data_IF_094732149933
#
_entry.id   IF_094732149933
#
_cell.length_a   1.000
_cell.length_b   1.000
_cell.length_c   1.000
_cell.angle_alpha   90.00
_cell.angle_beta   90.00
_cell.angle_gamma   90.00
#
_symmetry.space_group_name_H-M   'P 1'
#
loop_
_entity.id
_entity.type
_entity.pdbx_description
1 polymer ?
#
# COMPACT_ATOMS: atom_id res chain seq x y z
N UNK A 1 -3.54 -9.15 -8.56
CA UNK A 1 -1.93 -9.18 -8.23
C UNK A 1 -1.68 -8.28 -7.09
N UNK A 2 -0.93 -8.39 -6.18
CA UNK A 2 -1.07 -7.09 -5.57
C UNK A 2 0.48 -6.22 -5.98
N UNK A 3 0.17 -5.45 -6.14
CA UNK A 3 2.04 -4.46 -6.42
C UNK A 3 1.84 -3.32 -5.59
N UNK A 4 3.46 -3.10 -5.59
CA UNK A 4 3.99 -1.51 -5.03
C UNK A 4 3.82 -0.75 -6.11
N UNK A 5 3.50 0.87 -5.49
CA UNK A 5 3.91 1.79 -6.31
C UNK A 5 4.52 3.25 -5.53
N UNK A 6 5.57 3.40 -6.68
CA UNK A 6 6.17 5.11 -5.69
C UNK A 6 5.61 6.21 -6.19
N UNK A 7 5.35 7.00 -5.59
CA UNK A 7 4.64 8.09 -5.95
C UNK A 7 5.60 9.41 -5.92
N UNK A 8 5.35 10.08 -6.74
CA UNK A 8 6.42 11.44 -7.04
C UNK A 8 6.53 12.51 -5.63
N UNK A 9 5.42 11.78 -4.31
CA UNK A 9 5.49 12.75 -3.36
C UNK A 9 6.50 12.26 -2.36
N UNK A 10 7.28 11.17 -2.98
CA UNK A 10 8.06 10.14 -2.11
C UNK A 10 7.43 8.79 -1.39
N UNK A 11 5.91 8.95 -1.35
CA UNK A 11 5.28 7.53 -0.61
C UNK A 11 4.97 6.39 -1.31
N UNK A 12 5.43 5.02 -0.67
CA UNK A 12 5.17 3.66 -1.16
C UNK A 12 3.77 3.60 -1.06
N UNK A 13 3.21 2.97 -1.46
CA UNK A 13 1.37 2.18 -1.29
C UNK A 13 1.83 1.05 -2.06
N UNK A 14 0.81 0.25 -1.57
CA UNK A 14 0.73 -1.17 -1.96
C UNK A 14 -0.51 -1.51 -1.74
N UNK A 15 -1.23 -2.29 -3.26
CA UNK A 15 -2.37 -1.98 -3.15
C UNK A 15 -3.05 -2.80 -4.63
N UNK A 16 -3.91 -3.10 -4.94
CA UNK A 16 -4.14 -3.88 -5.80
C UNK A 16 -4.87 -3.50 -7.13
N UNK A 17 -4.23 -3.01 -8.44
CA UNK A 17 -4.67 -2.85 -9.16
C UNK A 17 -6.01 -3.11 -9.93
N UNK A 18 -6.98 -2.35 -10.06
CA UNK A 18 -8.26 -2.39 -10.11
C UNK A 18 -8.25 -1.95 -12.36
N UNK A 19 -8.17 -2.83 -13.42
CA UNK A 19 -8.28 -2.05 -14.31
C UNK A 19 -9.77 -1.81 -14.88
N UNK A 20 -11.05 -1.43 -14.41
CA UNK A 20 -12.24 -1.52 -15.02
C UNK A 20 -12.04 0.25 -14.86
N UNK A 21 -10.93 0.37 -13.69
CA UNK A 21 -10.99 1.98 -13.69
C UNK A 21 -9.53 2.61 -13.83
N UNK A 22 -8.50 1.70 -14.58
CA UNK A 22 -7.65 2.53 -14.74
C UNK A 22 -7.77 2.80 -16.44
N UNK A 23 -6.85 3.73 -16.36
CA UNK A 23 -7.60 4.74 -17.83
C UNK A 23 -6.21 4.88 -18.38
N UNK A 24 -6.15 5.93 -19.44
CA UNK A 24 -5.01 6.55 -19.61
C UNK A 24 -3.97 7.21 -18.92
N UNK A 25 -4.72 8.20 -17.80
CA UNK A 25 -4.30 9.16 -17.45
C UNK A 25 -4.49 8.56 -15.61
N UNK A 26 -5.15 7.61 -15.85
CA UNK A 26 -4.95 7.27 -14.14
C UNK A 26 -4.89 5.53 -13.64
N UNK A 27 -4.26 5.07 -12.50
CA UNK A 27 -4.52 3.85 -12.36
C UNK A 27 -5.17 3.77 -11.46
N UNK A 28 -6.50 2.70 -11.08
CA UNK A 28 -7.21 2.05 -10.13
C UNK A 28 -6.46 1.39 -9.45
N UNK A 29 -6.43 1.38 -8.02
CA UNK A 29 -6.00 0.57 -6.97
C UNK A 29 -7.03 0.60 -6.07
N UNK A 30 -7.02 -0.75 -5.69
CA UNK A 30 -8.14 -1.18 -4.77
C UNK A 30 -7.27 -1.23 -3.32
N UNK A 31 -7.71 -0.61 -2.64
CA UNK A 31 -7.53 -0.81 -1.02
C UNK A 31 -6.14 0.02 -1.00
N UNK A 32 -5.35 0.88 -1.24
CA UNK A 32 -4.40 1.12 -1.32
C UNK A 32 -3.98 1.52 0.30
N UNK A 33 -2.81 1.41 0.72
CA UNK A 33 -2.03 1.70 1.85
C UNK A 33 -0.82 2.19 1.73
N UNK A 34 -0.43 3.17 2.27
CA UNK A 34 0.87 3.86 2.63
C UNK A 34 1.88 3.39 3.82
N UNK A 35 3.10 2.87 3.21
CA UNK A 35 4.24 2.04 4.09
C UNK A 35 4.75 3.50 4.87
N UNK A 36 4.61 3.26 5.99
CA UNK A 36 5.54 3.86 6.70
C UNK A 36 6.84 3.50 7.27
N UNK A 37 8.14 3.99 6.92
CA UNK A 37 8.74 2.86 7.07
C UNK A 37 9.26 3.96 8.86
N UNK A 38 9.34 3.24 9.96
CA UNK A 38 9.78 3.35 11.60
C UNK A 38 11.10 3.29 11.88
N UNK A 39 12.08 4.41 12.14
CA UNK A 39 12.82 4.04 12.54
C UNK A 39 12.80 2.95 13.74
N UNK A 40 13.84 1.94 13.54
CA UNK A 40 13.97 1.14 15.14
C UNK A 40 15.71 1.81 15.60
N UNK A 41 15.88 1.29 16.95
CA UNK A 41 16.70 1.38 17.25
C UNK A 41 18.75 0.49 16.57
N UNK A 42 19.27 1.61 17.25
CA UNK A 42 20.55 0.79 16.44
C UNK A 42 20.43 -0.88 16.63
N UNK A 43 20.64 -2.01 15.22
CA UNK A 43 20.93 -3.16 15.87
C UNK A 43 19.38 -4.25 15.93
N UNK A 44 18.51 -3.06 15.51
CA UNK A 44 16.84 -4.00 15.55
C UNK A 44 16.42 -4.18 14.43
N UNK A 45 15.59 -4.93 13.72
CA UNK A 45 15.07 -4.99 12.51
C UNK A 45 14.36 -3.67 12.43
N UNK A 46 14.00 -3.18 11.05
CA UNK A 46 13.41 -2.23 10.77
C UNK A 46 11.47 -2.83 11.02
N UNK A 47 10.89 -1.69 11.07
CA UNK A 47 9.21 -1.69 11.45
C UNK A 47 8.61 -0.61 10.10
N UNK A 48 7.91 -1.13 9.58
CA UNK A 48 6.93 -1.36 8.47
C UNK A 48 5.54 -0.53 8.85
N UNK A 49 4.94 0.55 9.28
CA UNK A 49 3.69 0.38 9.14
C UNK A 49 3.05 0.90 8.05
N UNK A 50 1.36 0.43 8.16
CA UNK A 50 0.55 0.24 6.79
C UNK A 50 -0.46 1.51 7.06
N UNK A 51 -0.92 1.90 6.86
CA UNK A 51 -1.72 3.26 6.52
C UNK A 51 -3.08 3.15 5.45
N UNK A 52 -4.11 3.01 5.45
CA UNK A 52 -4.81 3.60 4.68
C UNK A 52 -4.33 4.66 3.85
N UNK A 53 -4.53 4.63 2.66
CA UNK A 53 -3.85 5.79 1.91
C UNK A 53 -4.76 6.94 2.24
N UNK A 54 -6.02 6.86 1.74
CA UNK A 54 -6.90 7.78 1.94
C UNK A 54 -8.34 7.40 2.88
N UNK A 55 -8.40 7.41 4.23
CA UNK A 55 -8.89 6.46 5.01
C UNK A 55 -9.91 7.72 5.26
N UNK A 56 -10.47 8.63 4.89
CA UNK A 56 -12.26 9.04 4.79
C UNK A 56 -12.71 8.59 3.77
N UNK A 57 -12.59 8.29 2.57
CA UNK A 57 -13.37 7.67 2.10
C UNK A 57 -14.19 6.23 2.15
N UNK A 58 -14.97 6.34 1.22
CA UNK A 58 -16.18 5.19 1.36
C UNK A 58 -15.43 4.23 0.12
N UNK A 59 -14.69 4.56 -1.00
CA UNK A 59 -14.10 4.46 -1.78
C UNK A 59 -13.13 3.25 -1.55
N UNK A 60 -13.87 1.94 -2.38
CA UNK A 60 -12.27 0.97 -2.21
C UNK A 60 -11.72 0.86 -3.00
N UNK A 61 -12.08 1.41 -3.69
CA UNK A 61 -10.92 1.96 -5.07
C UNK A 61 -10.38 3.38 -5.24
N UNK A 62 -9.45 3.44 -5.33
CA UNK A 62 -8.47 4.74 -5.34
C UNK A 62 -8.13 4.87 -6.93
N UNK A 63 -8.11 6.34 -7.66
CA UNK A 63 -7.72 6.32 -9.10
C UNK A 63 -6.55 7.47 -8.70
N UNK A 64 -5.25 7.46 -9.13
CA UNK A 64 -4.21 8.08 -8.56
C UNK A 64 -3.75 8.06 -10.02
N UNK A 65 -3.17 9.70 -10.77
CA UNK A 65 -2.72 10.21 -11.84
C UNK A 65 -1.57 9.68 -12.01
N UNK A 66 -1.14 8.89 -13.26
CA UNK A 66 0.00 7.96 -13.92
C UNK A 66 0.71 9.00 -13.65
N UNK A 67 0.77 9.95 -13.93
CA UNK A 67 1.80 11.13 -14.32
C UNK A 67 3.01 11.02 -12.62
N UNK A 68 1.77 10.60 -11.50
CA UNK A 68 2.66 10.51 -10.26
C UNK A 68 3.02 9.47 -9.59
N UNK A 69 3.16 8.42 -10.72
CA UNK A 69 3.54 7.19 -10.32
C UNK A 69 5.23 7.19 -10.80
N UNK A 70 5.86 6.91 -9.94
CA UNK A 70 7.64 6.96 -10.07
C UNK A 70 7.67 5.53 -11.08
N UNK A 71 7.46 4.39 -10.44
CA UNK A 71 7.54 2.98 -10.70
C UNK A 71 6.33 2.36 -9.80
N UNK A 72 6.37 1.43 -10.02
CA UNK A 72 5.35 -0.03 -9.90
C UNK A 72 6.64 -1.48 -10.13
N UNK A 73 6.00 -2.11 -8.70
CA UNK A 73 6.89 -3.29 -8.76
C UNK A 73 6.18 -4.38 -7.73
N UNK A 74 6.80 -5.43 -8.02
CA UNK A 74 6.15 -6.46 -6.98
C UNK A 74 6.62 -6.65 -5.81
N UNK A 75 5.79 -6.55 -4.92
CA UNK A 75 5.99 -6.47 -3.16
C UNK A 75 6.82 -7.96 -3.13
N UNK A 76 7.75 -7.92 -2.02
CA UNK A 76 7.98 -9.59 -1.48
C UNK A 76 6.95 -10.14 -0.57
N UNK A 77 7.25 -11.25 -0.12
CA UNK A 77 6.24 -12.10 0.22
C UNK A 77 5.36 -11.62 1.71
N UNK A 78 6.42 -10.75 1.89
CA UNK A 78 6.16 -10.13 3.81
C UNK A 78 5.21 -9.57 3.77
N UNK A 79 5.49 -9.00 2.63
CA UNK A 79 4.76 -7.18 2.40
C UNK A 79 3.07 -7.47 1.71
N UNK A 80 3.55 -8.63 1.07
CA UNK A 80 2.27 -9.32 0.56
C UNK A 80 1.20 -9.76 1.49
N UNK A 81 1.48 -10.79 2.59
CA UNK A 81 0.73 -11.30 3.80
C UNK A 81 0.64 -10.20 4.45
N UNK A 82 1.60 -9.04 4.66
CA UNK A 82 0.68 -8.83 5.90
C UNK A 82 -0.29 -7.49 5.26
N UNK A 83 -0.23 -6.99 3.70
CA UNK A 83 -0.95 -6.11 3.04
C UNK A 83 -2.78 -7.45 2.99
N UNK A 84 -2.51 -8.63 3.25
CA UNK A 84 -3.86 -9.31 2.88
C UNK A 84 -4.17 -9.59 4.54
N UNK A 85 -3.66 -9.37 4.97
CA UNK A 85 -3.58 -9.49 6.83
C UNK A 85 -4.70 -8.06 6.90
N UNK A 86 -4.58 -6.92 6.43
CA UNK A 86 -5.23 -5.79 6.57
C UNK A 86 -5.95 -5.52 5.95
N UNK A 87 -6.10 -6.01 4.24
CA UNK A 87 -7.40 -5.75 3.53
C UNK A 87 -8.61 -6.82 3.47
N UNK A 88 -8.85 -7.24 4.38
CA UNK A 88 -9.96 -7.74 4.00
C UNK A 88 -10.25 -9.56 4.26
N UNK A 89 -9.41 -10.15 4.08
CA UNK A 89 -9.23 -11.51 4.60
C UNK A 89 -9.66 -11.93 6.46
N UNK A 90 -9.65 -10.28 7.05
CA UNK A 90 -9.71 -10.57 8.15
C UNK A 90 -11.27 -9.77 8.35
N UNK A 91 -12.12 -10.11 9.43
CA UNK A 91 -13.44 -9.35 9.85
C UNK A 91 -13.38 -7.52 10.24
N UNK A 92 -12.02 -7.76 10.84
CA UNK A 92 -11.62 -6.13 11.54
C UNK A 92 -11.58 -5.30 11.05
N UNK A 93 -11.86 -4.42 11.01
CA UNK A 93 -11.60 -3.32 9.95
C UNK A 93 -10.24 -2.90 10.20
N UNK A 94 -9.28 -2.72 8.83
CA UNK A 94 -8.71 -2.13 8.64
C UNK A 94 -7.65 -1.02 9.90
N UNK A 95 -7.02 -1.57 10.22
CA UNK A 95 -5.97 -0.63 11.37
C UNK A 95 -4.34 -0.66 10.71
N UNK A 96 -3.79 0.41 11.24
CA UNK A 96 -2.34 0.58 10.74
C UNK A 96 -1.80 -0.42 11.74
N UNK A 97 -0.79 -1.60 10.97
CA UNK A 97 -0.27 -2.24 11.48
C UNK A 97 1.18 -2.33 11.40
N UNK A 98 1.99 -2.95 12.31
CA UNK A 98 3.41 -2.82 12.39
C UNK A 98 4.53 -3.95 11.86
N UNK A 99 5.13 -4.22 11.26
CA UNK A 99 5.81 -5.58 10.50
C UNK A 99 6.95 -5.41 11.03
N UNK A 100 7.78 -6.35 11.78
CA UNK A 100 9.39 -6.60 11.58
C UNK A 100 10.07 -6.87 10.31
N UNK A 101 10.85 -5.71 10.21
CA UNK A 101 11.38 -6.43 8.90
C UNK A 101 13.13 -6.55 9.17
N UNK A 102 13.60 -8.01 9.28
CA UNK A 102 15.07 -8.22 9.38
C UNK A 102 15.90 -7.83 8.37
#
# INVERSE_FOLDING_TARGET
MIRLFRLTTGEDLIGTPDQDTTTDDFQGIKQPFVLIPMQGEPGKPMKIGFHPYIPYTQDKVIKIKKANIITETTPDNNMINAYQQNTGQLVTPPKAKIITWL
#
